data_IF_593570768111
#
_entry.id   IF_593570768111
#
_cell.length_a   1.000
_cell.length_b   1.000
_cell.length_c   1.000
_cell.angle_alpha   90.00
_cell.angle_beta   90.00
_cell.angle_gamma   90.00
#
_symmetry.space_group_name_H-M   'P 1'
#
loop_
_entity.id
_entity.type
_entity.pdbx_description
1 polymer ?
#
# COMPACT_ATOMS: atom_id res chain seq x y z
N UNK A 1 35.78 13.47 -20.22
CA UNK A 1 34.37 14.20 -18.76
C UNK A 1 32.98 14.17 -19.80
N UNK A 2 32.82 14.60 -21.28
CA UNK A 2 31.78 14.55 -22.04
C UNK A 2 30.82 13.20 -22.22
N UNK A 3 31.60 12.30 -22.53
CA UNK A 3 31.28 10.64 -22.75
C UNK A 3 30.69 10.50 -21.05
N UNK A 4 31.61 10.60 -19.68
CA UNK A 4 31.05 10.34 -18.81
C UNK A 4 29.20 10.94 -18.46
N UNK A 5 29.24 11.75 -18.93
CA UNK A 5 27.96 13.07 -18.75
C UNK A 5 27.07 11.84 -19.47
N UNK A 6 27.72 12.05 -20.76
CA UNK A 6 26.33 11.19 -21.72
C UNK A 6 25.88 9.77 -21.17
N UNK A 7 26.88 9.05 -21.25
CA UNK A 7 26.81 8.10 -20.27
C UNK A 7 25.65 7.50 -18.83
N UNK A 8 25.90 9.01 -17.75
CA UNK A 8 25.50 8.94 -17.18
C UNK A 8 23.95 9.24 -17.09
N UNK A 9 23.47 10.38 -17.93
CA UNK A 9 22.22 10.71 -18.71
C UNK A 9 21.65 9.39 -19.60
N UNK A 10 22.20 8.93 -20.21
CA UNK A 10 21.28 7.90 -21.24
C UNK A 10 21.13 6.30 -19.95
N UNK A 11 22.05 6.29 -18.94
CA UNK A 11 21.12 4.98 -18.32
C UNK A 11 20.18 5.80 -17.57
N UNK A 12 20.15 7.38 -16.60
CA UNK A 12 19.21 7.48 -16.02
C UNK A 12 18.00 7.93 -16.63
N UNK A 13 18.07 8.01 -17.69
CA UNK A 13 16.50 7.85 -19.02
C UNK A 13 16.23 6.71 -19.24
N UNK A 14 16.77 5.90 -19.59
CA UNK A 14 16.54 4.80 -19.85
C UNK A 14 15.65 4.18 -18.63
N UNK A 15 16.68 3.94 -17.26
CA UNK A 15 15.59 3.38 -16.42
C UNK A 15 14.48 3.94 -15.86
N UNK A 16 14.51 5.14 -16.27
CA UNK A 16 13.44 6.37 -15.86
C UNK A 16 12.05 5.72 -17.35
N UNK A 17 12.55 5.49 -18.49
CA UNK A 17 11.99 5.40 -19.48
C UNK A 17 11.15 3.44 -19.17
N UNK A 18 11.82 3.13 -18.38
CA UNK A 18 11.23 1.57 -18.13
C UNK A 18 10.74 1.55 -16.65
N UNK A 19 10.51 2.34 -15.88
CA UNK A 19 10.08 2.46 -14.81
C UNK A 19 10.56 1.61 -13.41
N UNK A 20 11.82 1.13 -14.03
CA UNK A 20 12.72 0.22 -13.24
C UNK A 20 13.35 1.19 -12.42
N UNK A 21 12.92 0.62 -10.77
CA UNK A 21 13.68 0.93 -10.08
C UNK A 21 15.14 0.19 -9.75
N UNK A 22 15.19 -0.89 -9.95
CA UNK A 22 16.65 -1.31 -9.44
C UNK A 22 17.79 -0.61 -10.70
N UNK A 23 17.02 -0.27 -11.83
CA UNK A 23 18.00 0.12 -12.92
C UNK A 23 18.52 1.56 -12.62
N UNK A 24 17.36 2.11 -11.70
CA UNK A 24 17.52 4.00 -11.55
C UNK A 24 18.46 3.77 -10.56
N UNK A 25 18.32 2.92 -8.98
CA UNK A 25 19.08 3.20 -8.28
C UNK A 25 20.46 2.41 -8.52
N UNK A 26 20.75 1.83 -9.63
CA UNK A 26 22.06 1.58 -10.41
C UNK A 26 22.85 2.45 -10.86
N UNK A 27 21.61 3.22 -11.62
CA UNK A 27 22.18 4.27 -12.45
C UNK A 27 22.42 5.42 -11.49
N UNK A 28 21.95 5.80 -10.23
CA UNK A 28 22.11 6.90 -9.70
C UNK A 28 23.72 6.67 -9.09
N UNK A 29 23.99 5.23 -8.62
CA UNK A 29 24.98 4.92 -7.91
C UNK A 29 25.89 4.79 -9.05
N UNK A 30 25.93 4.94 -9.81
CA UNK A 30 27.19 4.80 -11.06
C UNK A 30 27.05 6.42 -11.49
N UNK A 31 26.83 7.06 -11.12
CA UNK A 31 26.02 8.80 -11.19
C UNK A 31 27.39 9.92 -9.83
N UNK A 32 27.27 8.65 -8.68
CA UNK A 32 27.72 9.46 -7.76
C UNK A 32 29.45 8.97 -7.50
N UNK A 33 29.48 7.62 -7.62
CA UNK A 33 30.92 7.29 -7.88
C UNK A 33 31.77 8.31 -9.54
N UNK A 34 30.97 8.89 -10.03
CA UNK A 34 31.86 9.84 -10.63
C UNK A 34 31.59 10.94 -10.64
N UNK A 35 31.07 11.24 -9.17
CA UNK A 35 31.10 12.97 -8.93
C UNK A 35 30.01 13.61 -9.98
N UNK A 36 29.28 12.48 -10.78
CA UNK A 36 28.10 13.27 -11.89
C UNK A 36 26.98 14.51 -10.22
N UNK A 37 27.21 15.65 -10.91
CA UNK A 37 26.13 16.24 -10.39
C UNK A 37 25.29 17.08 -11.39
N UNK A 38 24.34 16.58 -11.71
CA UNK A 38 23.46 17.51 -12.58
C UNK A 38 21.97 17.21 -12.40
N UNK A 39 21.14 18.18 -13.13
CA UNK A 39 19.66 17.85 -12.73
C UNK A 39 18.94 16.56 -12.82
N UNK A 40 19.01 15.68 -13.58
CA UNK A 40 19.27 14.13 -14.26
C UNK A 40 19.09 13.56 -12.74
N UNK A 41 20.29 13.47 -11.90
CA UNK A 41 20.74 12.82 -11.10
C UNK A 41 19.77 13.10 -9.22
N UNK A 42 19.32 14.34 -9.96
CA UNK A 42 18.54 15.06 -8.30
C UNK A 42 16.98 14.60 -8.62
N UNK A 43 16.64 14.84 -10.01
CA UNK A 43 15.40 14.34 -10.32
C UNK A 43 15.37 12.67 -10.07
N UNK A 44 16.38 12.23 -10.86
CA UNK A 44 16.22 10.56 -9.99
C UNK A 44 16.43 10.37 -8.81
N UNK A 45 16.85 10.77 -7.65
CA UNK A 45 17.25 10.67 -6.58
C UNK A 45 15.46 11.18 -5.93
N UNK A 46 15.09 12.28 -6.52
CA UNK A 46 13.69 12.58 -5.70
C UNK A 46 12.72 11.62 -5.87
N UNK A 47 12.48 10.82 -7.28
CA UNK A 47 11.39 9.72 -7.58
C UNK A 47 11.61 8.66 -7.04
N UNK A 48 13.31 7.89 -6.50
CA UNK A 48 13.20 7.21 -5.86
C UNK A 48 12.87 7.37 -4.22
N UNK A 49 12.99 8.64 -3.46
CA UNK A 49 12.53 8.79 -2.50
C UNK A 49 11.14 8.86 -2.42
N UNK A 50 10.63 9.62 -3.67
CA UNK A 50 8.91 9.75 -2.95
C UNK A 50 7.95 8.45 -3.24
N UNK A 51 9.34 7.26 -4.13
CA UNK A 51 8.80 5.98 -4.28
C UNK A 51 8.87 5.28 -3.04
N UNK A 52 9.66 5.42 -2.05
CA UNK A 52 9.96 5.33 -1.27
C UNK A 52 8.93 5.16 0.16
N UNK A 53 8.48 6.86 0.14
CA UNK A 53 7.63 7.81 1.28
C UNK A 53 5.99 6.83 0.62
N UNK A 54 6.18 6.52 -0.52
CA UNK A 54 4.72 6.01 -1.13
C UNK A 54 4.55 4.43 -0.40
N UNK A 55 5.72 3.79 -0.81
CA UNK A 55 5.52 2.63 0.26
C UNK A 55 5.76 2.51 1.33
N UNK A 56 6.24 3.17 2.12
CA UNK A 56 6.27 3.20 3.41
C UNK A 56 5.10 3.66 4.12
N UNK A 57 4.22 4.63 3.09
CA UNK A 57 2.90 4.91 3.64
C UNK A 57 2.06 3.82 3.41
N UNK A 58 1.85 3.26 2.60
CA UNK A 58 1.18 1.99 2.30
C UNK A 58 1.53 0.78 3.49
N UNK A 59 2.85 0.40 3.45
CA UNK A 59 2.77 -0.92 4.57
C UNK A 59 2.72 0.02 5.72
N UNK A 60 2.71 1.13 6.28
CA UNK A 60 2.23 1.70 7.66
C UNK A 60 0.56 1.42 7.59
N UNK A 61 -0.06 2.29 6.69
CA UNK A 61 -1.65 1.84 6.75
C UNK A 61 -2.11 0.63 6.64
N UNK A 62 -1.23 -0.55 5.67
CA UNK A 62 -1.34 -1.87 6.20
C UNK A 62 -1.58 -2.45 7.49
N UNK A 63 -0.19 -2.22 8.13
CA UNK A 63 -0.05 -2.85 9.80
C UNK A 63 -1.01 -2.12 10.47
N UNK A 64 -0.72 -0.61 10.48
CA UNK A 64 -2.54 -0.09 11.27
C UNK A 64 -3.58 -1.11 11.13
N UNK A 65 -4.30 -1.20 9.76
CA UNK A 65 -5.41 -2.31 9.43
C UNK A 65 -5.27 -3.39 10.02
N UNK A 66 -4.01 -4.42 10.24
CA UNK A 66 -4.52 -5.01 10.60
C UNK A 66 -4.11 -5.56 11.94
N UNK A 67 -3.40 -4.14 12.47
CA UNK A 67 -3.80 -3.88 13.85
C UNK A 67 -5.15 -3.99 14.15
N UNK A 68 -5.66 -2.97 13.53
CA UNK A 68 -7.41 -3.47 14.26
C UNK A 68 -7.88 -4.06 14.07
N UNK A 69 -7.43 -5.22 13.06
CA UNK A 69 -8.39 -6.60 12.59
C UNK A 69 -7.90 -7.75 13.84
N UNK A 70 -6.74 -7.38 14.67
CA UNK A 70 -5.84 -8.12 15.80
C UNK A 70 -6.55 -7.56 16.96
N UNK A 71 -7.25 -6.59 17.15
CA UNK A 71 -7.55 -5.60 18.35
C UNK A 71 -8.70 -6.21 18.67
N UNK A 72 -9.89 -6.07 16.93
CA UNK A 72 -10.93 -6.33 16.89
C UNK A 72 -11.52 -7.72 17.16
N UNK A 73 -10.56 -8.91 16.90
CA UNK A 73 -10.67 -9.94 17.00
C UNK A 73 -9.31 -10.61 17.32
N UNK A 74 -8.62 -10.56 19.09
CA UNK A 74 -7.65 -10.69 19.96
C UNK A 74 -7.34 -12.68 19.82
N UNK A 75 -7.71 -13.10 19.47
CA UNK A 75 -8.21 -14.41 19.61
C UNK A 75 -7.99 -15.03 17.89
N UNK A 76 -7.68 -14.27 16.87
CA UNK A 76 -7.38 -14.36 15.49
C UNK A 76 -5.81 -14.72 15.55
N UNK A 77 -5.22 -15.73 15.07
CA UNK A 77 -3.97 -16.26 14.32
C UNK A 77 -3.54 -15.28 13.23
N UNK A 78 -2.51 -15.55 13.05
CA UNK A 78 -1.52 -14.45 11.74
C UNK A 78 -2.26 -15.55 10.41
N UNK A 79 -2.80 -16.86 10.33
CA UNK A 79 -3.48 -16.99 9.07
C UNK A 79 -5.29 -16.68 9.21
N UNK A 80 -5.65 -16.28 10.06
CA UNK A 80 -6.97 -15.85 10.36
C UNK A 80 -6.85 -14.29 9.81
N UNK A 81 -6.43 -13.39 10.57
CA UNK A 81 -5.69 -12.31 9.78
C UNK A 81 -5.37 -11.97 8.90
N UNK A 82 -4.37 -12.78 7.72
CA UNK A 82 -4.23 -12.78 6.61
C UNK A 82 -5.46 -13.36 5.47
N UNK A 83 -6.18 -14.36 6.26
CA UNK A 83 -7.32 -14.87 5.34
C UNK A 83 -8.30 -13.37 5.53
N UNK A 84 -8.55 -12.58 6.50
CA UNK A 84 -9.55 -11.78 6.99
C UNK A 84 -9.04 -10.11 5.71
N UNK A 85 -7.77 -9.72 5.82
CA UNK A 85 -7.65 -9.02 5.23
C UNK A 85 -7.57 -9.15 3.62
N UNK A 86 -6.86 -10.41 3.03
CA UNK A 86 -7.42 -10.71 1.62
C UNK A 86 -8.62 -11.27 1.40
N UNK A 87 -10.13 -10.93 2.09
CA UNK A 87 -10.64 -11.45 1.88
C UNK A 87 -11.53 -10.40 2.34
N UNK A 88 -11.58 -9.39 3.09
CA UNK A 88 -12.10 -7.64 2.55
C UNK A 88 -10.65 -6.67 1.84
N UNK A 89 -9.89 -7.32 1.13
CA UNK A 89 -8.89 -6.40 0.03
C UNK A 89 -9.82 -6.69 -1.23
N UNK A 90 -10.26 -8.05 -0.92
CA UNK A 90 -11.16 -8.43 -2.79
C UNK A 90 -12.33 -7.63 -2.95
N UNK A 91 -12.94 -6.64 -1.83
CA UNK A 91 -14.36 -6.23 -1.79
C UNK A 91 -13.72 -4.64 -1.75
N UNK A 92 -12.60 -4.51 -1.73
CA UNK A 92 -11.75 -3.22 -1.49
C UNK A 92 -12.17 -2.63 -0.07
N UNK A 93 -12.04 -2.97 0.81
CA UNK A 93 -11.60 -2.89 1.96
C UNK A 93 -10.64 -3.26 2.40
N UNK A 94 -9.43 -1.73 2.87
CA UNK A 94 -7.82 -2.06 2.61
C UNK A 94 -7.20 -1.52 4.15
N UNK A 95 -8.11 -0.41 4.73
CA UNK A 95 -7.99 0.38 5.38
C UNK A 95 -8.84 0.42 6.69
N UNK A 96 -9.29 1.16 7.33
CA UNK A 96 -9.65 1.41 8.77
C UNK A 96 -10.73 2.42 8.14
N UNK A 97 -10.44 3.08 7.69
CA UNK A 97 -11.70 4.34 6.94
C UNK A 97 -12.53 3.62 5.62
N UNK A 98 -11.97 2.91 5.09
CA UNK A 98 -12.91 1.87 3.97
C UNK A 98 -13.60 0.80 4.84
N UNK A 99 -13.15 0.03 6.08
CA UNK A 99 -13.94 -0.35 6.73
C UNK A 99 -15.25 -0.27 7.62
N UNK A 100 -14.80 1.23 7.72
CA UNK A 100 -15.84 2.63 8.42
C UNK A 100 -16.88 2.58 7.76
N UNK A 101 -16.50 2.73 6.29
CA UNK A 101 -17.70 3.29 5.45
C UNK A 101 -18.39 1.98 4.99
N UNK A 102 -17.54 0.66 5.01
CA UNK A 102 -18.28 -0.27 4.36
C UNK A 102 -19.50 -0.90 5.34
N UNK A 103 -19.13 -0.54 6.71
CA UNK A 103 -20.07 -1.09 7.98
C UNK A 103 -21.25 0.01 8.09
N UNK A 104 -20.94 0.97 7.97
CA UNK A 104 -21.74 2.19 7.75
C UNK A 104 -23.41 1.47 6.64
N UNK A 105 -24.30 1.18 7.21
CA UNK A 105 -25.47 0.69 6.41
C UNK A 105 -26.61 1.44 5.92
N UNK A 106 -26.28 3.08 6.22
CA UNK A 106 -27.07 3.70 5.06
C UNK A 106 -25.77 4.19 3.85
N UNK A 107 -24.62 3.59 3.80
CA UNK A 107 -24.18 3.56 2.48
C UNK A 107 -24.52 3.16 1.41
N UNK A 108 -24.30 3.64 0.14
CA UNK A 108 -25.35 3.22 -0.74
C UNK A 108 -24.47 1.43 -1.49
N UNK A 109 -23.34 0.93 -0.63
CA UNK A 109 -22.64 -0.41 -0.74
C UNK A 109 -22.21 -0.96 0.61
N UNK A 110 -23.01 -1.28 1.28
CA UNK A 110 -22.55 -1.97 2.20
C UNK A 110 -21.94 -3.26 2.25
N UNK A 111 -20.92 -3.45 3.64
CA UNK A 111 -19.83 -4.70 3.04
C UNK A 111 -20.23 -6.21 2.68
N UNK A 112 -21.74 -6.48 3.11
CA UNK A 112 -22.55 -7.73 3.01
C UNK A 112 -22.67 -7.85 1.22
N UNK A 113 -22.83 -6.44 0.92
CA UNK A 113 -23.43 -6.42 -0.98
C UNK A 113 -22.36 -7.08 -1.16
N UNK A 114 -21.05 -6.11 -1.10
CA UNK A 114 -19.38 -6.09 -1.82
C UNK A 114 -19.33 -7.82 -1.59
N UNK A 115 -19.59 -8.02 -0.02
CA UNK A 115 -19.04 -9.59 -0.25
C UNK A 115 -20.02 -10.37 -0.97
N UNK A 116 -21.28 -10.19 -1.68
CA UNK A 116 -21.86 -11.01 -1.75
C UNK A 116 -21.53 -11.37 -3.56
N UNK A 117 -21.56 -9.62 -4.11
CA UNK A 117 -20.96 -9.70 -5.40
C UNK A 117 -19.92 -10.14 -5.71
N UNK A 118 -19.14 -10.82 -4.50
CA UNK A 118 -17.64 -11.55 -4.72
C UNK A 118 -17.91 -12.74 -4.71
N UNK A 119 -18.89 -13.45 -4.38
CA UNK A 119 -19.54 -14.92 -3.87
C UNK A 119 -18.88 -15.48 -2.87
N UNK A 120 -18.34 -14.13 -1.85
CA UNK A 120 -17.64 -14.70 -0.35
C UNK A 120 -18.64 -14.83 0.62
N UNK A 121 -18.32 -15.95 1.82
CA UNK A 121 -19.08 -15.72 2.83
C UNK A 121 -18.58 -14.68 3.85
N UNK A 122 -19.70 -14.00 3.92
CA UNK A 122 -19.98 -12.99 5.18
C UNK A 122 -19.55 -13.35 6.36
N UNK A 123 -18.64 -12.47 6.91
CA UNK A 123 -18.24 -12.71 8.55
C UNK A 123 -19.93 -13.09 9.72
N UNK A 124 -19.30 -13.48 10.34
CA UNK A 124 -20.21 -13.41 11.34
C UNK A 124 -20.75 -12.14 12.08
N UNK A 125 -21.58 -12.08 12.76
CA UNK A 125 -22.39 -11.25 13.84
C UNK A 125 -21.52 -11.07 14.85
N UNK A 126 -21.27 -11.73 15.02
CA UNK A 126 -19.80 -11.40 16.34
C UNK A 126 -19.03 -10.67 15.91
N UNK A 127 -18.07 -11.01 14.45
CA UNK A 127 -17.29 -10.27 13.65
C UNK A 127 -17.87 -8.95 12.96
N UNK A 128 -18.89 -8.28 13.19
CA UNK A 128 -19.34 -7.62 12.54
C UNK A 128 -19.36 -6.46 13.64
N UNK A 129 -20.36 -7.18 14.86
CA UNK A 129 -19.98 -6.43 16.20
C UNK A 129 -18.62 -5.81 16.58
N UNK A 130 -18.06 -6.55 16.54
CA UNK A 130 -16.09 -6.26 17.18
C UNK A 130 -15.60 -5.20 16.11
N UNK A 131 -15.49 -5.41 15.12
CA UNK A 131 -15.26 -4.35 13.89
C UNK A 131 -16.38 -2.97 14.54
N UNK A 132 -17.66 -3.33 14.66
CA UNK A 132 -18.67 -1.77 14.80
C UNK A 132 -17.98 -1.35 16.17
N UNK A 133 -17.89 -2.17 17.34
CA UNK A 133 -16.81 -2.07 18.33
C UNK A 133 -15.96 -1.47 18.21
N UNK A 134 -14.97 -1.74 17.44
CA UNK A 134 -13.56 -1.43 17.60
C UNK A 134 -13.77 0.48 16.87
N UNK A 135 -14.36 0.27 15.86
CA UNK A 135 -14.71 1.85 15.14
C UNK A 135 -15.19 2.56 15.98
N UNK A 136 -15.87 1.92 17.43
CA UNK A 136 -16.55 2.89 18.29
C UNK A 136 -17.92 3.53 17.49
N UNK A 137 -18.56 2.75 16.60
CA UNK A 137 -19.77 2.89 15.75
C UNK A 137 -20.93 2.76 16.80
N UNK A 138 -21.57 3.20 17.82
CA UNK A 138 -22.92 2.92 17.99
C UNK A 138 -23.67 1.79 17.28
N UNK A 139 -24.32 1.08 18.04
CA UNK A 139 -24.90 -0.32 17.62
C UNK A 139 -26.66 0.19 17.55
#
# INVERSE_FOLDING_TARGET
RQEIIHEVEHRLMVAKRWNDRDKLVKAIKFAEERNYSGEQLDKAKDLIAEAQKLEALKEEREDSFRKFLQDAKPRWGTKDLEAATHKLANVGVSSVEDMAKALDEAAPRPLKDRLREKNLKAFSEDTIKAFKSALQIEI
#
